data_IF_292214785480
#
_entry.id   IF_292214785480
#
_cell.length_a   1.000
_cell.length_b   1.000
_cell.length_c   1.000
_cell.angle_alpha   90.00
_cell.angle_beta   90.00
_cell.angle_gamma   90.00
#
_symmetry.space_group_name_H-M   'P 1'
#
loop_
_entity.id
_entity.type
_entity.pdbx_description
1 polymer ?
#
# COMPACT_ATOMS: atom_id res chain seq x y z
N UNK A 1 16.98 19.74 -2.89
CA UNK A 1 17.00 18.19 -2.37
C UNK A 1 15.31 18.21 -3.05
N UNK A 2 15.53 16.67 -3.71
CA UNK A 2 13.98 16.04 -4.48
C UNK A 2 13.81 15.57 -2.74
N UNK A 3 12.95 14.64 -3.02
CA UNK A 3 12.30 13.60 -2.14
C UNK A 3 12.00 12.53 -2.58
N UNK A 4 12.89 11.09 -2.40
CA UNK A 4 12.92 10.40 -2.82
C UNK A 4 11.73 8.62 -1.97
N UNK A 5 11.18 8.52 -3.01
CA UNK A 5 9.75 7.84 -2.31
C UNK A 5 10.22 6.68 -2.66
N UNK A 6 10.33 5.82 -2.08
CA UNK A 6 10.11 3.78 -2.03
C UNK A 6 8.57 3.64 -2.02
N UNK A 7 7.80 3.03 -3.27
CA UNK A 7 6.37 2.65 -3.00
C UNK A 7 6.49 1.24 -3.80
N UNK A 8 5.47 0.14 -2.83
CA UNK A 8 5.41 -0.50 -3.57
C UNK A 8 3.73 -0.98 -3.13
N UNK A 9 2.89 -0.92 -4.51
CA UNK A 9 1.88 -1.18 -4.56
C UNK A 9 1.64 -2.84 -5.28
N UNK A 10 0.31 -3.33 -4.92
CA UNK A 10 0.17 -5.04 -5.17
C UNK A 10 -1.16 -5.15 -5.89
N UNK A 11 -1.82 -4.18 -5.67
CA UNK A 11 -3.47 -4.53 -6.69
C UNK A 11 -3.50 -3.23 -7.42
N UNK A 12 -4.65 -3.24 -8.83
CA UNK A 12 -4.62 -2.39 -9.14
C UNK A 12 -5.72 -0.78 -8.60
N UNK A 13 -6.19 -1.79 -7.05
CA UNK A 13 -6.99 -0.73 -6.56
C UNK A 13 -5.74 0.93 -5.24
N UNK A 14 -5.39 -0.38 -4.93
CA UNK A 14 -3.72 -0.01 -4.69
C UNK A 14 -2.83 1.31 -5.44
N UNK A 15 -2.64 0.93 -6.94
CA UNK A 15 -2.06 1.68 -7.72
C UNK A 15 -2.75 3.23 -7.87
N UNK A 16 -4.40 3.16 -7.87
CA UNK A 16 -5.27 4.24 -7.71
C UNK A 16 -5.04 4.85 -6.46
N UNK A 17 -5.08 4.49 -5.21
CA UNK A 17 -4.84 5.21 -4.02
C UNK A 17 -3.01 5.59 -4.21
N UNK A 18 -2.04 5.25 -4.60
CA UNK A 18 -0.66 5.21 -4.42
C UNK A 18 -0.31 6.65 -5.70
N UNK A 19 -1.29 6.25 -6.56
CA UNK A 19 -1.09 7.93 -7.94
C UNK A 19 -1.69 9.21 -7.02
N UNK A 20 -2.70 9.17 -6.40
CA UNK A 20 -3.21 10.00 -5.73
C UNK A 20 -2.49 11.11 -4.27
N UNK A 21 -1.93 9.47 -3.90
CA UNK A 21 -0.62 10.57 -2.75
C UNK A 21 0.10 10.74 -3.09
N UNK A 22 1.12 10.03 -4.18
CA UNK A 22 2.47 10.66 -4.84
C UNK A 22 1.65 11.98 -5.73
N UNK A 23 0.71 12.44 -6.26
CA UNK A 23 0.04 13.49 -6.46
C UNK A 23 0.54 14.85 -5.70
N UNK A 24 -0.05 14.30 -4.27
CA UNK A 24 -0.90 15.42 -3.09
C UNK A 24 0.92 15.60 -2.54
N UNK A 25 1.76 14.40 -2.85
CA UNK A 25 3.11 14.55 -2.08
C UNK A 25 3.95 15.94 -3.30
N UNK A 26 3.65 15.47 -4.57
CA UNK A 26 4.26 16.62 -5.09
C UNK A 26 3.99 17.96 -5.58
N UNK A 27 2.51 17.69 -5.29
CA UNK A 27 1.76 19.31 -5.43
C UNK A 27 2.15 20.03 -4.36
N UNK A 28 2.36 19.51 -3.09
CA UNK A 28 2.78 20.16 -1.52
C UNK A 28 4.21 20.48 -1.37
N UNK A 29 5.04 19.52 -1.82
CA UNK A 29 6.14 19.24 -1.87
C UNK A 29 6.95 19.68 -2.66
N UNK A 30 7.04 19.36 -4.36
CA UNK A 30 7.56 20.28 -5.03
C UNK A 30 8.33 18.70 -5.97
N UNK A 31 9.45 18.91 -6.38
CA UNK A 31 10.07 18.16 -6.71
C UNK A 31 10.19 16.19 -6.13
N UNK A 32 9.36 15.41 -6.81
CA UNK A 32 9.97 14.30 -5.76
C UNK A 32 10.22 13.20 -6.99
N UNK A 33 11.40 12.04 -6.75
CA UNK A 33 11.72 11.01 -7.28
C UNK A 33 11.36 9.69 -6.34
N UNK A 34 10.49 9.01 -7.65
CA UNK A 34 9.76 7.61 -7.20
C UNK A 34 10.39 6.61 -7.37
N UNK A 35 10.35 5.74 -6.95
CA UNK A 35 10.79 4.37 -6.97
C UNK A 35 10.16 3.23 -6.37
N UNK A 36 9.89 2.12 -7.32
CA UNK A 36 9.39 0.90 -6.74
C UNK A 36 8.75 -0.01 -7.50
N UNK A 37 7.33 -0.27 -7.05
CA UNK A 37 6.47 -1.44 -8.10
C UNK A 37 4.91 -0.57 -7.93
N UNK A 38 4.33 -0.55 -8.96
CA UNK A 38 3.40 -0.44 -9.22
C UNK A 38 2.60 -0.52 -10.84
N UNK A 39 1.59 -0.32 -10.92
CA UNK A 39 1.14 -0.39 -12.20
C UNK A 39 -0.15 0.69 -12.95
N UNK A 40 -0.56 0.93 -13.86
CA UNK A 40 -1.48 1.99 -14.22
C UNK A 40 -0.82 3.42 -14.03
N UNK A 41 -1.78 4.01 -13.47
CA UNK A 41 -1.32 5.51 -12.98
C UNK A 41 -0.19 5.63 -12.30
N UNK A 42 0.58 4.95 -11.58
CA UNK A 42 1.92 4.90 -10.58
C UNK A 42 3.03 4.79 -11.72
N UNK A 43 2.85 4.33 -13.11
CA UNK A 43 4.04 4.20 -14.21
C UNK A 43 4.45 5.51 -14.15
N UNK A 44 4.05 6.61 -14.55
CA UNK A 44 3.74 8.01 -14.62
C UNK A 44 5.13 8.75 -13.67
N UNK A 45 4.92 7.89 -12.48
CA UNK A 45 5.77 8.51 -11.64
C UNK A 45 7.23 7.48 -11.45
N UNK A 46 7.69 6.51 -12.24
CA UNK A 46 8.93 6.04 -12.59
C UNK A 46 8.70 4.66 -11.93
N UNK A 47 7.97 3.72 -11.05
CA UNK A 47 7.51 2.85 -11.12
C UNK A 47 7.74 1.69 -11.97
N UNK A 48 8.06 0.15 -10.92
CA UNK A 48 8.40 -0.97 -12.70
C UNK A 48 7.00 -1.59 -12.46
N UNK A 49 6.47 -2.16 -13.70
CA UNK A 49 5.40 -3.02 -13.86
C UNK A 49 5.91 -4.61 -13.35
N UNK A 50 6.35 -4.90 -11.75
CA UNK A 50 7.09 -5.84 -11.90
C UNK A 50 6.08 -6.75 -10.42
N UNK A 51 4.66 -5.86 -11.33
CA UNK A 51 3.75 -6.37 -9.76
C UNK A 51 3.38 -7.98 -9.76
N UNK A 52 3.33 -8.39 -11.48
CA UNK A 52 3.44 -9.89 -11.43
C UNK A 52 3.75 -10.90 -10.43
N UNK A 53 4.99 -10.38 -9.97
CA UNK A 53 5.50 -11.58 -8.97
C UNK A 53 4.67 -11.32 -7.51
N UNK A 54 3.94 -10.42 -6.86
CA UNK A 54 3.31 -9.99 -6.41
C UNK A 54 2.00 -10.49 -6.00
N UNK A 55 1.35 -10.61 -7.27
CA UNK A 55 0.16 -10.59 -7.81
C UNK A 55 0.00 -12.00 -7.46
N UNK A 56 0.72 -13.03 -7.99
CA UNK A 56 0.81 -14.63 -8.09
C UNK A 56 0.81 -15.42 -6.90
N UNK A 57 1.28 -14.08 -5.58
CA UNK A 57 1.44 -15.03 -4.73
C UNK A 57 -0.33 -15.37 -3.93
N UNK A 58 -1.00 -14.74 -4.14
CA UNK A 58 -2.54 -14.81 -3.55
C UNK A 58 -3.01 -16.40 -4.68
N UNK A 59 -2.88 -16.74 -5.54
CA UNK A 59 -3.16 -17.74 -6.06
C UNK A 59 -2.84 -19.01 -6.78
N UNK A 60 -1.58 -19.14 -6.47
CA UNK A 60 -0.40 -20.23 -7.00
C UNK A 60 0.51 -20.73 -6.10
N UNK A 61 0.27 -22.13 -5.63
CA UNK A 61 0.86 -23.06 -4.69
C UNK A 61 1.86 -21.71 -3.44
N UNK A 62 1.61 -21.37 -2.31
CA UNK A 62 2.43 -20.20 -1.63
C UNK A 62 3.79 -21.14 -1.53
N UNK A 63 4.04 -22.32 -1.34
CA UNK A 63 5.18 -23.00 -0.73
C UNK A 63 6.08 -22.71 -2.15
N UNK A 64 5.50 -22.88 -3.49
CA UNK A 64 6.38 -22.81 -4.55
C UNK A 64 7.27 -21.60 -4.77
N UNK A 65 6.11 -20.38 -4.37
CA UNK A 65 6.69 -19.27 -4.93
C UNK A 65 7.20 -18.29 -3.95
N UNK A 66 7.17 -19.31 -2.00
CA UNK A 66 7.86 -18.08 -1.59
C UNK A 66 9.63 -17.95 -1.47
N UNK A 67 10.16 -18.44 -1.97
CA UNK A 67 11.74 -18.17 -2.16
C UNK A 67 11.81 -17.26 -3.31
N UNK A 68 11.03 -17.12 -4.24
CA UNK A 68 10.88 -16.03 -5.52
C UNK A 68 10.23 -14.44 -4.91
N UNK A 69 9.34 -14.45 -4.01
CA UNK A 69 8.90 -13.54 -3.51
C UNK A 69 9.95 -13.13 -2.32
N UNK A 70 10.60 -13.95 -1.43
CA UNK A 70 12.07 -13.47 -0.54
C UNK A 70 12.56 -13.24 -0.88
N UNK A 71 13.12 -12.92 -2.21
CA UNK A 71 14.45 -12.68 -3.25
C UNK A 71 13.44 -11.40 -4.10
N UNK A 72 12.64 -11.03 -3.86
CA UNK A 72 12.06 -9.96 -4.68
C UNK A 72 12.14 -8.85 -3.40
N UNK A 73 11.78 -9.32 -2.57
CA UNK A 73 11.80 -8.83 -1.18
C UNK A 73 13.55 -7.86 -1.19
N UNK A 74 13.86 -9.11 -0.99
CA UNK A 74 15.27 -8.78 -0.71
C UNK A 74 15.74 -7.38 -1.56
N UNK A 75 15.74 -7.86 -3.27
CA UNK A 75 16.14 -7.51 -3.81
C UNK A 75 15.52 -5.54 -4.13
N UNK A 76 14.32 -5.49 -3.60
CA UNK A 76 13.59 -4.45 -3.47
C UNK A 76 14.04 -3.30 -2.57
N UNK A 77 14.38 -3.94 -1.10
CA UNK A 77 15.27 -3.56 0.06
C UNK A 77 16.37 -3.03 -0.22
N UNK A 78 17.01 -3.84 -1.31
CA UNK A 78 18.43 -3.46 -1.20
C UNK A 78 18.12 -2.51 -2.71
N UNK A 79 17.56 -2.00 -3.24
CA UNK A 79 17.29 -1.16 -4.15
C UNK A 79 16.86 0.25 -3.27
N UNK A 80 16.23 0.07 -2.57
CA UNK A 80 15.58 1.22 -1.89
C UNK A 80 16.82 1.73 -0.56
N UNK A 81 17.63 1.10 -0.22
CA UNK A 81 18.87 1.53 0.53
C UNK A 81 20.00 1.83 -0.52
N UNK A 82 20.02 1.56 -0.93
CA UNK A 82 21.37 1.99 -2.93
C UNK A 82 20.84 3.09 -3.29
N UNK A 83 19.51 3.25 -3.32
CA UNK A 83 18.65 5.04 -3.87
C UNK A 83 18.97 5.77 -2.48
N UNK A 84 18.93 5.30 -1.50
CA UNK A 84 18.72 6.40 -0.03
C UNK A 84 17.27 7.07 0.18
N UNK A 85 16.30 5.90 -0.18
CA UNK A 85 15.00 6.68 -0.34
C UNK A 85 14.63 7.06 1.44
N UNK A 86 14.12 8.45 1.22
CA UNK A 86 13.57 9.21 2.07
C UNK A 86 12.52 8.72 2.92
N UNK A 87 11.34 8.13 2.41
CA UNK A 87 10.27 7.31 2.80
C UNK A 87 9.82 6.53 2.08
N UNK A 88 9.26 5.72 2.58
CA UNK A 88 8.51 4.15 2.28
C UNK A 88 7.26 3.83 2.04
N UNK A 89 6.53 3.61 1.64
CA UNK A 89 5.00 3.72 1.04
C UNK A 89 4.36 2.18 0.54
N UNK A 90 4.30 1.42 1.46
CA UNK A 90 3.79 0.27 1.68
C UNK A 90 2.25 0.36 0.94
N UNK A 91 1.67 -0.14 0.75
CA UNK A 91 0.42 -0.04 -0.17
C UNK A 91 -0.32 -1.39 -0.23
N UNK A 92 -1.32 -1.55 0.92
CA UNK A 92 -2.01 -2.96 0.81
C UNK A 92 -0.91 -4.12 1.05
N UNK A 93 -1.54 -5.38 0.51
CA UNK A 93 -0.28 -6.68 0.44
C UNK A 93 0.24 -6.52 1.70
N UNK A 94 -0.26 -6.77 3.07
CA UNK A 94 0.70 -6.51 4.45
C UNK A 94 1.42 -7.62 4.27
N UNK A 95 1.08 -8.63 4.02
CA UNK A 95 2.45 -10.56 4.18
C UNK A 95 3.46 -9.74 3.25
N UNK A 96 3.40 -8.69 2.43
CA UNK A 96 4.48 -8.84 1.48
C UNK A 96 5.02 -7.29 2.32
N UNK A 97 4.49 -6.41 2.08
CA UNK A 97 5.10 -4.59 2.44
C UNK A 97 5.65 -5.05 4.01
N UNK A 98 4.91 -5.65 5.29
CA UNK A 98 5.39 -5.36 6.29
C UNK A 98 6.99 -5.88 6.53
N UNK A 99 7.14 -6.81 5.90
CA UNK A 99 8.71 -7.08 5.86
C UNK A 99 9.48 -6.27 5.28
N UNK A 100 9.01 -5.34 4.74
CA UNK A 100 10.32 -4.43 3.91
C UNK A 100 9.67 -3.26 4.69
N UNK A 101 9.02 -2.74 5.32
CA UNK A 101 8.93 -2.08 6.93
C UNK A 101 9.73 -2.18 7.59
N UNK A 102 9.69 -3.59 8.15
CA UNK A 102 10.33 -4.05 9.62
C UNK A 102 12.27 -3.75 8.97
N UNK A 103 12.79 -3.85 7.53
CA UNK A 103 13.66 -3.78 7.19
C UNK A 103 14.17 -2.57 6.90
N UNK A 104 13.23 -1.17 6.14
CA UNK A 104 13.55 -0.48 5.94
C UNK A 104 13.59 0.80 7.76
N UNK A 105 12.68 0.35 8.77
CA UNK A 105 12.44 0.95 9.50
C UNK A 105 13.75 0.70 10.52
N UNK A 106 14.12 -0.69 10.15
CA UNK A 106 15.62 -0.75 11.13
C UNK A 106 16.70 0.48 10.55
N UNK A 107 16.87 1.13 9.84
CA UNK A 107 18.07 1.87 9.09
C UNK A 107 16.86 3.24 8.67
N UNK A 108 16.39 3.67 10.03
CA UNK A 108 15.46 5.12 9.99
C UNK A 108 15.12 5.71 9.32
N UNK A 109 14.46 4.70 7.86
CA UNK A 109 13.75 5.38 6.88
C UNK A 109 12.48 5.66 7.21
N UNK A 110 11.81 6.61 7.04
CA UNK A 110 10.26 6.61 7.07
C UNK A 110 9.28 5.87 6.65
N UNK A 111 8.51 4.90 7.52
CA UNK A 111 7.76 4.22 6.65
C UNK A 111 5.91 4.28 6.86
N UNK A 112 5.47 4.40 6.23
CA UNK A 112 3.78 4.37 5.95
C UNK A 112 3.60 3.31 5.20
N UNK A 113 2.48 3.09 5.78
CA UNK A 113 1.48 2.06 5.35
C UNK A 113 -0.09 2.35 4.78
N UNK A 114 -0.35 2.27 4.12
CA UNK A 114 -1.59 2.43 3.11
C UNK A 114 -2.38 1.45 3.44
N UNK A 115 -3.64 1.10 3.71
CA UNK A 115 -4.60 0.81 3.83
C UNK A 115 -4.60 -0.56 5.42
N UNK A 116 -5.24 -0.30 6.21
CA UNK A 116 -5.17 -0.63 7.63
C UNK A 116 -5.28 -2.01 7.13
N UNK A 117 -4.59 -3.26 7.26
CA UNK A 117 -5.27 -4.77 7.36
C UNK A 117 -6.21 -5.11 7.80
N UNK A 118 -7.50 -5.89 8.07
CA UNK A 118 -8.33 -6.49 8.31
C UNK A 118 -8.01 -7.31 9.58
N UNK A 119 -7.54 -7.08 10.50
CA UNK A 119 -7.00 -7.38 12.09
C UNK A 119 -8.17 -8.03 12.63
N UNK A 120 -9.04 -6.76 12.22
CA UNK A 120 -10.46 -6.85 13.29
C UNK A 120 -11.12 -8.39 12.39
N UNK A 121 -11.31 -8.63 12.01
CA UNK A 121 -11.73 -9.71 11.12
C UNK A 121 -11.00 -10.87 11.48
N UNK A 122 -10.05 -11.15 10.98
CA UNK A 122 -8.97 -12.27 10.66
C UNK A 122 -7.37 -12.12 10.77
N UNK A 123 -6.60 -12.81 11.42
CA UNK A 123 -5.28 -12.99 11.64
C UNK A 123 -4.74 -11.99 12.39
N UNK A 124 -5.33 -11.71 13.97
CA UNK A 124 -5.59 -10.41 14.89
C UNK A 124 -3.80 -10.09 15.39
N UNK A 125 -2.90 -11.57 14.73
CA UNK A 125 -1.63 -11.32 15.08
C UNK A 125 -0.72 -10.55 14.10
N UNK A 126 -1.24 -9.88 12.89
CA UNK A 126 -0.53 -9.13 12.18
C UNK A 126 -0.76 -7.81 12.90
N UNK A 127 -1.12 -7.37 13.88
CA UNK A 127 -1.10 -6.12 14.63
C UNK A 127 0.36 -5.73 15.28
N UNK A 128 0.46 -6.75 15.88
CA UNK A 128 1.81 -6.81 16.35
C UNK A 128 2.94 -6.64 15.10
N UNK A 129 3.11 -6.49 14.15
CA UNK A 129 4.03 -6.12 12.97
C UNK A 129 3.94 -4.35 12.43
N UNK A 130 2.76 -3.75 13.53
CA UNK A 130 2.44 -2.63 12.68
C UNK A 130 3.63 -1.97 13.57
N UNK A 131 4.04 -2.16 15.15
CA UNK A 131 5.23 -1.54 15.36
C UNK A 131 6.50 -1.43 14.55
N UNK A 132 6.44 -1.52 13.42
CA UNK A 132 7.30 -1.66 12.29
C UNK A 132 6.63 -0.30 11.29
N UNK A 133 5.80 -0.02 11.55
CA UNK A 133 5.20 1.42 10.57
C UNK A 133 4.72 2.62 11.15
N UNK A 134 5.93 3.89 10.60
CA UNK A 134 5.62 5.03 11.33
C UNK A 134 4.44 5.20 11.43
N UNK A 135 3.78 5.57 10.10
CA UNK A 135 2.36 5.87 10.32
C UNK A 135 1.31 4.96 9.63
N UNK A 136 0.23 4.51 9.95
CA UNK A 136 -0.74 4.32 9.37
C UNK A 136 -1.85 4.61 8.23
N UNK A 137 -1.88 4.73 7.39
CA UNK A 137 -3.42 5.66 7.03
C UNK A 137 -4.22 4.43 6.56
N UNK A 138 -5.47 4.67 7.28
CA UNK A 138 -6.88 3.55 7.26
C UNK A 138 -7.62 4.34 6.63
N UNK A 139 -8.80 3.57 6.17
CA UNK A 139 -9.61 3.92 4.70
C UNK A 139 -11.47 3.89 5.87
N UNK A 140 -11.13 3.44 6.76
CA UNK A 140 -12.75 3.82 7.91
C UNK A 140 -12.10 4.38 9.33
N UNK A 141 -13.22 4.75 9.47
CA UNK A 141 -12.27 5.16 11.14
C UNK A 141 -11.97 4.39 12.07
N UNK A 142 -13.13 3.35 12.19
CA UNK A 142 -13.20 2.37 13.08
C UNK A 142 -11.70 1.18 13.23
N UNK A 143 -10.84 1.29 12.27
CA UNK A 143 -9.79 0.71 11.92
C UNK A 143 -8.42 1.69 13.21
N UNK A 144 -8.66 2.49 13.18
CA UNK A 144 -7.52 3.82 14.17
C UNK A 144 -8.07 2.92 15.86
N UNK A 145 -8.64 1.69 15.96
CA UNK A 145 -8.88 1.15 17.47
C UNK A 145 -7.56 0.20 17.72
N UNK A 146 -7.54 -0.58 15.84
CA UNK A 146 -6.40 -1.81 15.64
C UNK A 146 -5.28 -1.35 15.73
N UNK A 147 -5.18 -0.14 15.54
CA UNK A 147 -3.62 0.69 15.47
C UNK A 147 -2.84 0.81 16.19
N UNK A 148 -2.81 0.51 17.62
CA UNK A 148 -2.43 1.04 18.55
C UNK A 148 -0.75 0.51 18.61
N UNK A 149 -0.48 -0.63 17.77
CA UNK A 149 0.89 -0.64 18.00
C UNK A 149 1.80 -0.27 16.67
N UNK A 150 0.76 1.20 16.37
CA UNK A 150 1.65 1.76 15.25
C UNK A 150 2.95 2.80 16.25
N UNK A 151 3.92 3.14 15.18
CA UNK A 151 5.22 3.66 15.95
C UNK A 151 4.83 4.83 16.16
N UNK A 152 4.51 5.73 15.29
CA UNK A 152 4.04 7.17 15.59
C UNK A 152 3.04 7.79 15.09
N UNK A 153 1.77 7.24 14.60
CA UNK A 153 0.75 7.04 15.15
C UNK A 153 -0.29 6.44 13.63
N UNK A 154 -1.58 6.87 13.59
CA UNK A 154 -2.65 6.39 12.65
C UNK A 154 -3.50 7.58 12.17
N UNK A 155 -4.00 7.68 11.01
CA UNK A 155 -4.98 8.61 10.71
C UNK A 155 -6.09 7.84 9.68
N UNK A 156 -7.08 8.44 9.54
CA UNK A 156 -8.37 7.83 8.86
C UNK A 156 -8.49 8.98 7.82
N UNK A 157 -7.94 8.57 6.32
CA UNK A 157 -8.08 9.22 5.46
C UNK A 157 -9.27 9.45 4.15
N UNK A 158 -9.65 8.32 4.62
CA UNK A 158 -10.93 7.91 4.32
C UNK A 158 -11.24 7.17 2.65
N UNK A 159 -12.41 6.57 2.05
CA UNK A 159 -12.30 6.12 1.37
C UNK A 159 -12.49 6.82 0.11
N UNK A 160 -11.29 6.69 -1.07
CA UNK A 160 -11.21 7.21 -2.41
C UNK A 160 -12.76 7.19 -3.06
N UNK A 161 -13.68 6.22 -2.95
CA UNK A 161 -14.87 6.28 -3.70
C UNK A 161 -15.90 6.93 -2.97
N UNK A 162 -15.64 7.39 -1.95
CA UNK A 162 -16.35 8.40 -1.45
C UNK A 162 -15.84 9.94 -1.31
N UNK A 163 -14.86 10.35 -2.36
CA UNK A 163 -14.85 11.65 -2.73
C UNK A 163 -15.86 11.43 -3.71
N UNK A 164 -15.90 10.94 -5.18
CA UNK A 164 -16.64 11.42 -5.78
C UNK A 164 -18.07 11.54 -5.85
N UNK A 165 -18.46 12.44 -5.90
CA UNK A 165 -19.80 12.89 -5.63
C UNK A 165 -20.83 12.27 -6.78
N UNK A 166 -20.24 12.36 -7.96
CA UNK A 166 -20.90 12.07 -9.27
C UNK A 166 -21.46 10.10 -9.32
N UNK A 167 -21.28 9.71 -8.54
CA UNK A 167 -21.44 8.04 -7.89
C UNK A 167 -23.04 7.89 -7.03
N UNK A 168 -23.59 9.15 -6.70
CA UNK A 168 -24.44 8.84 -6.08
C UNK A 168 -26.21 9.76 -6.78
N UNK A 169 -26.13 9.90 -8.35
CA UNK A 169 -26.87 10.70 -9.14
C UNK A 169 -27.80 9.64 -9.65
N UNK A 170 -27.56 7.85 -8.97
CA UNK A 170 -28.95 7.27 -9.08
C UNK A 170 -30.14 6.93 -8.69
N UNK A 171 -31.52 6.92 -9.00
CA UNK A 171 -32.27 6.70 -8.01
C UNK A 171 -32.26 5.40 -8.04
N UNK A 172 -33.25 4.81 -6.54
CA UNK A 172 -33.31 3.40 -6.50
C UNK A 172 -34.53 2.88 -7.89
N UNK A 173 -33.75 1.92 -8.70
CA UNK A 173 -34.26 0.87 -9.33
C UNK A 173 -34.76 -0.68 -8.62
N UNK A 174 -35.85 -0.72 -8.19
CA UNK A 174 -36.54 -1.63 -7.41
C UNK A 174 -36.02 -2.98 -7.44
N UNK A 175 -35.83 -3.19 -8.94
CA UNK A 175 -35.81 -5.04 -9.66
C UNK A 175 -34.45 -4.97 -10.31
N UNK A 176 -33.63 -3.94 -9.77
CA UNK A 176 -32.52 -4.27 -10.17
C UNK A 176 -31.18 -5.60 -8.99
N UNK A 177 -30.77 -6.27 -10.15
CA UNK A 177 -30.10 -7.24 -9.34
C UNK A 177 -28.38 -7.30 -9.58
N UNK A 178 -27.44 -6.49 -8.56
CA UNK A 178 -26.34 -6.44 -8.64
C UNK A 178 -25.37 -7.11 -8.60
N UNK A 179 -24.84 -8.15 -9.60
CA UNK A 179 -23.51 -8.96 -9.59
C UNK A 179 -22.26 -8.26 -9.08
N UNK A 180 -21.70 -8.51 -8.11
CA UNK A 180 -19.90 -8.10 -8.04
C UNK A 180 -19.22 -9.12 -8.11
N UNK A 181 -18.59 -9.46 -9.29
CA UNK A 181 -17.79 -11.01 -9.26
C UNK A 181 -16.29 -10.84 -8.43
N UNK A 182 -15.94 -10.01 -8.23
CA UNK A 182 -14.49 -9.23 -7.01
C UNK A 182 -14.05 -8.79 -9.14
N UNK A 183 -12.87 -8.43 -8.54
CA UNK A 183 -11.45 -8.05 -9.68
C UNK A 183 -10.22 -9.27 -9.71
N UNK A 184 -10.93 -10.78 -9.19
CA UNK A 184 -9.30 -11.47 -9.55
C UNK A 184 -11.15 -13.17 -10.05
#
# INVERSE_FOLDING_TARGET
MSIKVGIVSAEPSGDLLGSKLIEQIKDKFGDIEVIGVGDGDLLQYGTSNNRKIIEVMGFIDPLKNFFNIKKFQKKLIKQFKDEQIDIFIGIDAPDFNFEIHKQLNRENILTVHVVCPSVWAWRKGRAKKFKFVDYMLCLFPFELDYCKEVNKGALCIGHPLLTNKNLYTGGKEDDLICLLPGSR
#
